data_IF_743152419373
#
_entry.id   IF_743152419373
#
_cell.length_a   1.000
_cell.length_b   1.000
_cell.length_c   1.000
_cell.angle_alpha   90.00
_cell.angle_beta   90.00
_cell.angle_gamma   90.00
#
_symmetry.space_group_name_H-M   'P 1'
#
loop_
_entity.id
_entity.type
_entity.pdbx_description
1 polymer ?
#
# COMPACT_ATOMS: atom_id res chain seq x y z
N UNK A 1 26.53 2.52 18.57
CA UNK A 1 25.09 2.49 18.61
C UNK A 1 24.61 3.65 17.18
N UNK A 2 23.47 3.02 17.26
CA UNK A 2 22.44 3.93 15.64
C UNK A 2 21.59 3.95 16.43
N UNK A 3 21.29 5.38 16.05
CA UNK A 3 20.33 6.54 16.64
C UNK A 3 19.62 6.65 15.36
N UNK A 4 19.45 5.84 14.50
CA UNK A 4 18.78 5.94 13.40
C UNK A 4 17.87 4.48 13.14
N UNK A 5 17.55 3.27 13.76
CA UNK A 5 17.64 1.87 13.54
C UNK A 5 15.47 2.16 13.44
N UNK A 6 14.81 2.44 14.31
CA UNK A 6 13.10 3.10 14.12
C UNK A 6 13.34 3.94 12.98
N UNK A 7 13.51 4.43 12.99
CA UNK A 7 13.13 5.35 11.50
C UNK A 7 13.45 4.70 10.29
N UNK A 8 14.33 4.09 9.93
CA UNK A 8 15.02 3.31 9.07
C UNK A 8 14.24 2.24 9.17
N UNK A 9 13.68 1.90 10.36
CA UNK A 9 12.58 0.30 10.15
C UNK A 9 11.18 0.67 9.44
N UNK A 10 10.77 2.30 9.74
CA UNK A 10 9.61 2.40 9.38
C UNK A 10 9.72 2.97 8.04
N UNK A 11 10.39 3.47 7.55
CA UNK A 11 10.77 3.74 6.21
C UNK A 11 11.02 2.40 5.44
N UNK A 12 11.54 1.56 5.65
CA UNK A 12 12.10 0.49 4.83
C UNK A 12 10.71 -0.89 4.50
N UNK A 13 10.29 -1.01 6.10
CA UNK A 13 9.01 -1.68 6.24
C UNK A 13 7.46 -1.00 4.85
N UNK A 14 7.78 0.28 4.49
CA UNK A 14 6.98 0.61 3.82
C UNK A 14 5.87 0.77 4.84
N UNK A 15 5.84 1.60 6.45
CA UNK A 15 4.66 1.61 7.25
C UNK A 15 4.88 2.96 7.37
N UNK A 16 5.05 3.58 6.34
CA UNK A 16 4.64 5.30 5.94
C UNK A 16 3.63 5.06 5.03
N UNK A 17 3.10 4.12 4.16
CA UNK A 17 2.05 3.71 3.50
C UNK A 17 0.54 3.67 4.38
N UNK A 18 0.76 3.35 5.52
CA UNK A 18 -0.24 3.28 6.45
C UNK A 18 -0.50 4.71 6.88
N UNK A 19 0.40 5.28 7.10
CA UNK A 19 -0.33 7.02 7.36
C UNK A 19 -0.98 7.89 5.72
N UNK A 20 -0.57 7.16 5.11
CA UNK A 20 -0.75 7.49 3.44
C UNK A 20 -2.44 6.80 3.39
N UNK A 21 -2.43 5.93 3.78
CA UNK A 21 -3.86 5.08 3.64
C UNK A 21 -5.26 6.20 4.50
N UNK A 22 -4.48 6.61 5.64
CA UNK A 22 -5.45 7.84 6.11
C UNK A 22 -6.14 8.37 5.47
N UNK A 23 -5.18 9.62 4.45
CA UNK A 23 -5.20 10.11 3.35
C UNK A 23 -5.87 10.12 2.29
N UNK A 24 -5.52 8.47 1.78
CA UNK A 24 -7.07 8.13 0.63
C UNK A 24 -8.16 7.65 1.19
N UNK A 25 -8.68 7.68 2.64
CA UNK A 25 -10.13 7.76 3.21
C UNK A 25 -10.65 8.58 3.65
N UNK A 26 -9.58 10.02 3.57
CA UNK A 26 -10.10 11.01 4.03
C UNK A 26 -10.30 11.78 2.56
N UNK A 27 -9.69 11.70 1.32
CA UNK A 27 -10.21 11.85 0.23
C UNK A 27 -11.26 11.13 -0.59
N UNK A 28 -11.49 10.25 0.01
CA UNK A 28 -12.70 8.98 -0.46
C UNK A 28 -14.01 9.76 0.45
N UNK A 29 -14.09 10.05 1.09
CA UNK A 29 -15.24 10.57 2.08
C UNK A 29 -15.77 11.77 2.06
N UNK A 30 -14.36 12.70 1.59
CA UNK A 30 -14.77 14.08 1.14
C UNK A 30 -15.24 13.85 -0.75
N UNK A 31 -15.27 12.75 -1.34
CA UNK A 31 -15.14 12.93 -2.75
C UNK A 31 -16.41 11.82 -2.74
N UNK A 32 -17.33 11.63 -1.56
CA UNK A 32 -18.89 11.22 -1.66
C UNK A 32 -19.31 11.87 -0.39
N UNK A 33 -18.59 13.15 -0.44
CA UNK A 33 -19.08 14.16 0.36
C UNK A 33 -19.84 13.33 1.99
N UNK A 34 -19.30 12.78 2.37
CA UNK A 34 -19.35 12.07 3.60
C UNK A 34 -18.91 12.83 4.83
N UNK A 35 -19.39 13.15 5.93
CA UNK A 35 -18.32 14.32 6.99
C UNK A 35 -17.25 13.41 7.49
N UNK A 36 -16.41 14.23 7.58
CA UNK A 36 -15.37 13.23 8.75
C UNK A 36 -15.52 12.69 9.67
N UNK A 37 -16.14 13.13 10.51
CA UNK A 37 -16.61 12.61 11.60
C UNK A 37 -17.75 11.52 11.67
N UNK A 38 -18.30 11.56 10.24
CA UNK A 38 -19.31 10.29 10.37
C UNK A 38 -18.42 9.13 10.12
N UNK A 39 -17.23 9.50 9.05
CA UNK A 39 -16.28 7.82 9.31
C UNK A 39 -15.49 7.60 10.35
N UNK A 40 -15.50 8.82 11.23
CA UNK A 40 -15.02 8.37 12.52
C UNK A 40 -13.77 7.06 12.61
N UNK A 41 -14.03 6.01 13.48
CA UNK A 41 -13.07 4.87 13.64
C UNK A 41 -12.34 4.03 12.37
N UNK A 42 -13.82 4.25 11.35
CA UNK A 42 -13.34 3.80 9.63
C UNK A 42 -11.93 4.66 9.34
N UNK A 43 -11.77 5.90 9.75
CA UNK A 43 -10.19 5.91 9.32
C UNK A 43 -8.97 5.25 9.47
N UNK A 44 -8.92 4.24 10.62
CA UNK A 44 -7.83 3.35 11.10
C UNK A 44 -8.11 1.63 10.16
N UNK A 45 -8.98 1.36 9.86
CA UNK A 45 -9.46 -0.01 9.06
C UNK A 45 -8.73 -0.44 8.48
N UNK A 46 -8.38 0.99 6.96
CA UNK A 46 -7.61 0.41 6.19
C UNK A 46 -5.95 0.71 6.52
N UNK A 47 -5.29 1.90 7.41
CA UNK A 47 -3.92 1.78 8.14
C UNK A 47 -4.01 0.72 8.41
N UNK A 48 -4.48 0.11 9.86
CA UNK A 48 -4.16 -1.19 10.37
C UNK A 48 -3.76 -2.43 9.72
N UNK A 49 -4.93 -2.46 9.14
CA UNK A 49 -4.63 -3.75 7.81
C UNK A 49 -3.98 -3.94 7.31
N UNK A 50 -3.59 -2.84 6.39
CA UNK A 50 -2.07 -2.51 5.32
C UNK A 50 -1.04 -2.68 6.15
N UNK A 51 -0.52 -2.16 7.52
CA UNK A 51 0.27 -2.67 8.38
C UNK A 51 0.09 -4.23 8.50
N UNK A 52 -0.64 -4.95 8.85
CA UNK A 52 -0.46 -6.37 9.30
C UNK A 52 -0.05 -6.59 8.01
N UNK A 53 -0.56 -6.65 6.92
CA UNK A 53 -0.37 -7.06 5.22
C UNK A 53 1.31 -6.90 5.25
N UNK A 54 1.72 -5.49 5.56
CA UNK A 54 2.94 -5.72 5.10
C UNK A 54 3.88 -5.61 5.81
N UNK A 55 3.62 -6.19 7.13
CA UNK A 55 4.74 -6.32 8.00
C UNK A 55 4.81 -8.15 7.94
N UNK A 56 3.72 -8.74 7.78
CA UNK A 56 3.51 -10.45 7.56
C UNK A 56 4.78 -10.45 5.97
N UNK A 57 3.83 -10.16 4.84
CA UNK A 57 4.67 -9.38 3.35
C UNK A 57 6.51 -9.71 4.00
N UNK A 58 6.89 -8.96 4.93
CA UNK A 58 8.27 -8.44 5.23
C UNK A 58 8.75 -9.38 6.27
N UNK A 59 8.05 -10.23 7.19
CA UNK A 59 8.85 -11.18 7.87
C UNK A 59 8.66 -12.56 7.14
N UNK A 60 7.87 -12.58 5.91
CA UNK A 60 8.01 -13.50 4.73
C UNK A 60 9.18 -13.48 4.13
N UNK A 61 10.99 -13.30 4.72
CA UNK A 61 11.40 -13.35 3.66
C UNK A 61 12.05 -14.14 2.89
N UNK A 62 11.27 -13.69 1.45
CA UNK A 62 12.12 -14.74 0.51
C UNK A 62 13.50 -14.72 -0.16
N UNK A 63 14.21 -15.69 -0.64
CA UNK A 63 15.65 -15.68 -0.94
C UNK A 63 15.90 -14.78 -2.15
N UNK A 64 15.08 -13.76 -2.95
CA UNK A 64 15.34 -13.07 -3.77
C UNK A 64 15.59 -12.01 -2.80
N UNK A 65 14.67 -11.29 -1.63
CA UNK A 65 14.68 -10.22 -0.85
C UNK A 65 16.29 -10.21 0.40
N UNK A 66 16.99 -11.40 0.38
CA UNK A 66 18.21 -11.95 0.87
C UNK A 66 19.44 -11.64 0.11
N UNK A 67 18.75 -11.87 -1.38
CA UNK A 67 19.91 -11.22 -2.45
C UNK A 67 19.89 -9.52 -2.64
N UNK A 68 18.65 -9.27 -2.49
CA UNK A 68 18.58 -7.52 -3.28
C UNK A 68 18.53 -6.56 -2.26
N UNK A 69 17.73 -6.98 -1.26
CA UNK A 69 17.96 -6.33 0.37
C UNK A 69 18.38 -6.63 1.24
N UNK A 70 20.04 -7.38 1.34
CA UNK A 70 20.37 -8.04 2.62
C UNK A 70 20.88 -7.16 3.87
N UNK A 71 20.63 -5.90 3.69
CA UNK A 71 20.80 -5.17 5.17
C UNK A 71 19.00 -5.13 5.63
N UNK A 72 17.96 -5.21 4.70
CA UNK A 72 16.89 -4.94 5.25
C UNK A 72 16.24 -6.46 5.80
N UNK A 73 16.42 -7.52 5.01
CA UNK A 73 16.37 -8.81 5.52
C UNK A 73 16.85 -9.25 6.61
N UNK A 74 18.33 -8.63 7.06
CA UNK A 74 18.89 -8.58 8.44
C UNK A 74 18.29 -7.88 9.72
N UNK A 75 17.78 -6.69 9.52
CA UNK A 75 16.51 -5.91 10.36
C UNK A 75 15.10 -6.85 10.96
N UNK A 76 15.00 -7.40 9.75
CA UNK A 76 13.50 -7.79 9.78
C UNK A 76 14.00 -9.10 10.65
N UNK A 77 15.07 -10.29 10.56
CA UNK A 77 15.55 -10.99 11.07
C UNK A 77 15.59 -10.64 12.72
N UNK A 78 16.59 -9.41 12.89
CA UNK A 78 16.77 -9.04 14.24
C UNK A 78 15.38 -8.62 15.19
N UNK A 79 14.30 -8.12 13.91
CA UNK A 79 13.28 -7.71 15.00
C UNK A 79 12.20 -8.30 14.99
N UNK A 80 12.01 -9.76 14.54
CA UNK A 80 11.27 -10.77 13.92
C UNK A 80 10.04 -11.07 15.01
N UNK A 81 10.63 -10.54 16.62
CA UNK A 81 9.47 -11.12 17.29
C UNK A 81 8.75 -9.96 17.89
N UNK A 82 9.68 -8.85 17.67
CA UNK A 82 8.33 -7.31 17.86
C UNK A 82 7.45 -7.32 16.77
N UNK A 83 7.79 -7.23 15.37
CA UNK A 83 7.15 -7.12 13.88
C UNK A 83 6.02 -8.08 14.52
N UNK A 84 6.12 -9.23 15.12
CA UNK A 84 5.09 -10.74 15.19
C UNK A 84 4.15 -9.49 15.84
N UNK A 85 4.88 -9.18 17.08
CA UNK A 85 3.85 -8.79 18.08
C UNK A 85 3.03 -7.37 17.78
N UNK A 86 3.80 -6.36 17.36
CA UNK A 86 3.10 -5.02 16.56
C UNK A 86 1.60 -5.77 15.18
N UNK A 87 2.10 -6.81 14.53
CA UNK A 87 1.47 -7.33 13.75
C UNK A 87 0.25 -8.09 14.53
N UNK A 88 -0.07 -8.80 15.46
CA UNK A 88 -0.67 -9.51 16.05
C UNK A 88 -1.74 -8.37 16.80
N UNK A 89 -0.88 -7.36 17.18
CA UNK A 89 -1.81 -6.47 17.77
C UNK A 89 -2.67 -5.68 17.46
N UNK A 90 -1.75 -5.31 15.76
CA UNK A 90 -2.42 -4.29 14.52
C UNK A 90 -3.88 -5.17 14.30
N UNK A 91 -3.63 -6.33 14.11
CA UNK A 91 -4.78 -7.49 13.61
C UNK A 91 -5.80 -7.66 14.76
N UNK A 92 -5.81 -7.81 16.03
CA UNK A 92 -6.93 -8.16 16.83
C UNK A 92 -7.27 -6.46 16.92
N UNK A 93 -6.76 -5.42 16.87
CA UNK A 93 -7.34 -3.59 16.60
C UNK A 93 -8.33 -4.10 15.48
N UNK A 94 -7.57 -4.39 14.04
CA UNK A 94 -8.93 -4.70 13.15
C UNK A 94 -9.99 -5.04 13.53
N UNK A 95 -9.67 -6.22 13.39
CA UNK A 95 -10.61 -7.01 13.79
C UNK A 95 -11.76 -6.71 14.38
N UNK A 96 -11.44 -6.35 15.78
CA UNK A 96 -11.95 -5.36 16.92
C UNK A 96 -12.96 -4.03 15.98
N UNK A 97 -12.13 -3.52 15.61
CA UNK A 97 -12.59 -2.38 15.24
C UNK A 97 -14.10 -2.21 13.81
N UNK A 98 -13.26 -3.68 12.82
CA UNK A 98 -14.53 -3.95 12.05
C UNK A 98 -16.28 -4.53 12.62
N UNK A 99 -15.37 -5.52 13.87
CA UNK A 99 -16.83 -5.56 14.35
C UNK A 99 -17.64 -4.61 14.81
N UNK A 100 -16.87 -3.58 15.70
CA UNK A 100 -17.54 -2.82 16.26
C UNK A 100 -18.26 -2.01 15.79
N UNK A 101 -17.52 -1.26 14.55
CA UNK A 101 -18.14 -0.45 12.82
C UNK A 101 -19.39 -1.50 12.40
N UNK A 102 -19.31 -2.49 12.38
CA UNK A 102 -20.69 -3.26 11.95
C UNK A 102 -21.59 -3.57 12.84
N UNK A 103 -21.35 -3.10 14.18
CA UNK A 103 -22.31 -3.66 15.39
C UNK A 103 -23.31 -1.97 15.51
N UNK A 104 -22.25 -0.81 15.28
CA UNK A 104 -22.79 -0.01 15.56
C UNK A 104 -23.68 1.23 14.12
N UNK A 105 -23.12 0.44 13.35
CA UNK A 105 -23.59 1.36 12.01
C UNK A 105 -25.01 0.39 11.30
N UNK A 106 -26.30 1.07 11.51
CA UNK A 106 -27.29 0.70 10.80
C UNK A 106 -27.02 0.24 9.86
N UNK A 107 -27.60 -1.65 9.36
CA UNK A 107 -27.51 -1.92 7.65
C UNK A 107 -26.22 -2.98 7.42
N UNK A 108 -25.99 -3.12 8.30
CA UNK A 108 -24.69 -3.42 8.23
C UNK A 108 -24.69 -5.43 9.46
N UNK A 109 -24.13 -5.96 8.38
CA UNK A 109 -24.15 -7.32 8.98
C UNK A 109 -23.00 -8.16 8.86
N UNK A 110 -23.02 -9.62 9.42
CA UNK A 110 -22.10 -10.54 8.56
C UNK A 110 -21.06 -10.91 7.42
N UNK A 111 -22.62 -9.95 6.42
CA UNK A 111 -22.17 -9.75 5.10
C UNK A 111 -20.75 -8.50 5.20
N UNK A 112 -20.71 -7.99 5.92
CA UNK A 112 -19.52 -6.69 5.80
C UNK A 112 -18.19 -7.06 6.41
N UNK A 113 -18.75 -8.35 7.63
CA UNK A 113 -17.53 -8.85 8.35
C UNK A 113 -17.03 -9.80 7.17
N UNK A 114 -17.42 -10.85 6.59
CA UNK A 114 -17.27 -11.58 5.48
C UNK A 114 -16.07 -10.64 3.98
N UNK A 115 -16.79 -9.45 4.05
CA UNK A 115 -16.34 -8.36 3.04
C UNK A 115 -15.17 -8.13 3.70
N UNK A 116 -15.03 -7.56 4.86
CA UNK A 116 -13.47 -6.81 5.43
C UNK A 116 -12.60 -7.95 5.32
N UNK A 117 -12.73 -9.18 5.21
CA UNK A 117 -11.82 -10.84 5.14
C UNK A 117 -10.96 -10.34 3.93
N UNK A 118 -11.90 -9.80 2.87
CA UNK A 118 -11.30 -10.20 1.48
C UNK A 118 -9.64 -9.99 1.06
N UNK A 119 -8.94 -9.32 1.44
CA UNK A 119 -7.92 -8.46 1.86
C UNK A 119 -6.77 -10.01 1.95
N UNK A 120 -7.25 -10.95 2.89
CA UNK A 120 -6.60 -12.25 4.12
C UNK A 120 -6.53 -13.13 2.26
N UNK A 121 -7.80 -12.89 2.35
CA UNK A 121 -8.21 -14.16 0.87
C UNK A 121 -6.86 -13.82 -0.61
N UNK A 122 -6.91 -12.37 -0.74
CA UNK A 122 -5.86 -12.20 -1.94
C UNK A 122 -4.50 -12.04 -1.36
N UNK A 123 -3.86 -11.85 -0.64
CA UNK A 123 -2.89 -12.43 0.95
C UNK A 123 -2.64 -14.17 0.09
N UNK A 124 -3.44 -14.71 1.06
CA UNK A 124 -3.45 -16.35 0.66
C UNK A 124 -3.26 -16.64 -0.95
N UNK A 125 -4.04 -16.42 -1.29
CA UNK A 125 -3.71 -16.51 -3.35
C UNK A 125 -2.40 -16.15 -4.00
N UNK A 126 -2.07 -14.60 -3.19
CA UNK A 126 -0.82 -13.93 -3.32
C UNK A 126 0.41 -14.86 -4.34
N UNK A 127 0.86 -15.86 -3.61
CA UNK A 127 2.06 -16.80 -3.87
C UNK A 127 1.57 -17.56 -5.60
N UNK A 128 0.13 -18.06 -5.95
CA UNK A 128 -0.03 -18.34 -6.73
C UNK A 128 -0.22 -17.12 -7.84
N UNK A 129 -0.92 -16.04 -7.49
CA UNK A 129 -0.88 -14.93 -8.45
C UNK A 129 0.30 -14.95 -9.01
N UNK A 130 1.70 -14.36 -8.60
CA UNK A 130 2.48 -14.50 -8.53
C UNK A 130 2.96 -14.94 -10.31
N UNK A 131 2.55 -16.13 -10.36
CA UNK A 131 2.87 -17.17 -11.45
C UNK A 131 2.19 -15.83 -13.20
N UNK A 132 0.93 -15.10 -12.46
CA UNK A 132 0.87 -14.03 -13.51
C UNK A 132 0.82 -12.97 -13.46
N UNK A 133 2.16 -12.33 -14.24
CA UNK A 133 2.21 -10.99 -13.81
C UNK A 133 1.62 -9.58 -13.59
N UNK A 134 0.40 -9.62 -14.36
CA UNK A 134 -0.68 -9.34 -14.82
C UNK A 134 -1.43 -8.64 -13.18
N UNK A 135 -2.23 -10.29 -13.01
CA UNK A 135 -3.06 -10.72 -12.02
C UNK A 135 -2.61 -9.82 -10.44
N UNK A 136 -1.17 -10.04 -10.42
CA UNK A 136 -0.76 -9.65 -9.22
C UNK A 136 -1.16 -7.87 -9.10
N UNK A 137 -0.90 -7.44 -10.01
CA UNK A 137 -0.72 -6.00 -9.73
C UNK A 137 -2.09 -5.66 -9.64
N UNK A 138 -3.24 -6.04 -10.59
CA UNK A 138 -4.60 -6.20 -10.77
C UNK A 138 -5.36 -6.45 -9.12
N UNK A 139 -4.96 -7.68 -8.28
CA UNK A 139 -5.53 -8.00 -7.26
C UNK A 139 -4.98 -7.61 -6.38
N UNK A 140 -3.43 -6.96 -6.33
CA UNK A 140 -3.11 -5.55 -5.01
C UNK A 140 -3.82 -4.19 -5.33
N UNK A 141 -4.03 -3.99 -6.67
CA UNK A 141 -4.94 -2.28 -6.85
C UNK A 141 -6.01 -2.60 -6.34
N UNK A 142 -6.83 -3.45 -6.75
CA UNK A 142 -8.18 -4.14 -6.56
C UNK A 142 -8.44 -4.11 -4.66
N UNK A 143 -7.12 -4.71 -4.22
CA UNK A 143 -7.60 -4.76 -2.43
C UNK A 143 -7.17 -4.12 -2.48
N UNK A 144 -6.23 -2.48 -2.21
CA UNK A 144 -6.62 -1.41 -1.61
C UNK A 144 -7.28 -0.63 -1.99
N UNK A 145 -7.85 -0.70 -2.95
CA UNK A 145 -9.08 -0.01 -3.70
C UNK A 145 -9.78 -0.09 -2.82
N UNK A 146 -10.64 -1.32 -2.56
CA UNK A 146 -11.39 -1.73 -2.37
C UNK A 146 -11.54 -1.29 -0.74
N UNK A 147 -10.89 -1.67 -0.12
CA UNK A 147 -10.09 -1.47 1.47
C UNK A 147 -10.35 -0.13 1.92
N UNK A 148 -9.86 1.22 1.13
CA UNK A 148 -9.96 2.50 1.25
C UNK A 148 -11.23 2.83 1.11
N UNK A 149 -12.43 2.74 0.22
CA UNK A 149 -13.78 2.71 -0.06
C UNK A 149 -14.35 1.75 0.99
N UNK A 150 -14.21 0.28 1.35
CA UNK A 150 -14.69 -0.41 2.52
C UNK A 150 -14.98 0.53 3.95
N UNK A 151 -13.46 0.89 3.98
CA UNK A 151 -13.19 1.52 4.78
C UNK A 151 -14.37 2.89 5.58
N UNK A 152 -14.97 3.38 4.28
CA UNK A 152 -15.87 4.67 4.19
C UNK A 152 -16.98 4.12 4.18
N UNK A 153 -17.77 2.79 3.66
CA UNK A 153 -19.05 2.21 3.51
C UNK A 153 -18.96 1.37 4.90
N UNK A 154 -18.37 0.69 5.23
CA UNK A 154 -18.76 0.33 6.90
C UNK A 154 -18.82 1.29 8.25
N UNK A 155 -18.14 2.24 7.94
CA UNK A 155 -18.24 3.21 9.17
C UNK A 155 -19.72 4.03 8.77
N UNK A 156 -20.18 4.06 8.09
CA UNK A 156 -21.64 4.89 7.18
C UNK A 156 -21.85 4.06 7.16
N UNK A 157 -24.00 5.02 6.91
CA UNK A 157 -24.77 4.36 6.32
C UNK A 157 -25.13 4.57 4.43
N UNK A 158 -23.50 5.44 4.10
CA UNK A 158 -23.83 5.60 2.87
C UNK A 158 -24.07 4.12 2.01
N UNK A 159 -25.00 4.63 1.00
CA UNK A 159 -25.26 3.37 0.19
C UNK A 159 -24.48 3.27 -1.21
N UNK A 160 -24.82 2.37 -2.35
CA UNK A 160 -23.68 1.97 -2.94
C UNK A 160 -24.46 3.01 -4.19
N UNK A 161 -23.21 3.85 -4.54
CA UNK A 161 -23.83 4.82 -6.07
C UNK A 161 -22.65 4.69 -6.85
N UNK A 162 -22.96 5.28 -7.96
CA UNK A 162 -21.77 5.18 -9.05
C UNK A 162 -20.66 6.33 -8.54
N UNK A 163 -20.84 7.19 -7.83
CA UNK A 163 -19.91 7.98 -7.27
C UNK A 163 -18.95 7.30 -6.48
N UNK A 164 -19.33 6.41 -5.52
CA UNK A 164 -18.60 5.00 -5.17
C UNK A 164 -17.61 4.04 -6.17
N UNK A 165 -18.49 4.08 -6.73
CA UNK A 165 -17.73 3.32 -8.46
C UNK A 165 -16.40 4.11 -9.12
N UNK A 166 -16.79 5.14 -8.75
CA UNK A 166 -15.78 6.20 -9.64
C UNK A 166 -14.43 6.21 -8.43
N UNK A 167 -14.86 6.46 -7.41
CA UNK A 167 -13.79 6.34 -6.55
C UNK A 167 -13.10 5.26 -6.14
N UNK A 168 -14.05 4.02 -5.91
CA UNK A 168 -12.90 2.86 -6.63
C UNK A 168 -11.97 3.19 -7.35
N UNK A 169 -12.36 3.04 -8.49
CA UNK A 169 -12.22 2.93 -9.95
C UNK A 169 -10.61 4.08 -9.85
N UNK A 170 -10.92 5.16 -9.63
CA UNK A 170 -10.18 6.02 -9.38
C UNK A 170 -8.57 5.82 -8.37
N UNK A 171 -9.23 5.25 -7.23
CA UNK A 171 -7.95 4.65 -6.49
C UNK A 171 -7.06 3.22 -6.81
N UNK A 172 -8.18 2.44 -7.95
CA UNK A 172 -7.90 1.28 -8.62
C UNK A 172 -6.35 1.73 -9.67
N UNK A 173 -6.94 2.76 -10.34
CA UNK A 173 -6.06 3.02 -11.09
C UNK A 173 -4.64 3.82 -10.77
N UNK A 174 -4.86 4.36 -9.82
CA UNK A 174 -3.58 5.49 -8.90
C UNK A 174 -2.97 4.08 -8.49
N UNK A 175 -3.69 3.02 -7.50
CA UNK A 175 -2.68 1.82 -6.98
C UNK A 175 -2.16 0.92 -7.66
N UNK A 176 -2.94 0.64 -8.96
CA UNK A 176 -2.96 -0.20 -9.97
C UNK A 176 -1.14 0.61 -10.23
N UNK A 177 -1.03 1.81 -10.60
CA UNK A 177 -0.13 2.61 -11.99
C UNK A 177 1.32 2.36 -10.76
N UNK A 178 0.71 2.64 -9.07
CA UNK A 178 1.96 2.41 -8.33
C UNK A 178 2.36 1.32 -8.44
N UNK A 179 2.09 0.06 -7.80
CA UNK A 179 2.58 -1.30 -7.90
C UNK A 179 3.43 -1.37 -9.36
N UNK A 180 2.69 -1.00 -10.83
CA UNK A 180 3.51 -1.05 -11.97
C UNK A 180 4.83 -0.15 -12.13
N UNK A 181 4.43 1.01 -11.28
CA UNK A 181 5.67 1.92 -11.44
C UNK A 181 6.95 1.30 -10.30
N UNK A 182 6.64 0.58 -9.51
CA UNK A 182 7.79 -0.59 -8.17
C UNK A 182 8.18 -1.85 -9.06
N UNK A 183 7.58 -2.37 -10.13
CA UNK A 183 8.01 -3.06 -10.72
C UNK A 183 9.05 -3.13 -11.79
N UNK A 184 8.52 -1.30 -12.45
CA UNK A 184 9.94 -0.44 -13.27
C UNK A 184 10.92 -0.50 -12.56
N UNK A 185 10.99 -0.52 -11.37
CA UNK A 185 12.66 -0.46 -10.44
C UNK A 185 13.29 -1.71 -10.51
N UNK A 186 12.50 -2.70 -10.22
CA UNK A 186 12.84 -3.94 -10.09
C UNK A 186 13.12 -4.85 -11.25
N UNK A 187 12.89 -4.42 -12.71
CA UNK A 187 12.77 -4.74 -13.72
C UNK A 187 14.12 -5.69 -14.14
N UNK A 188 15.69 -4.95 -13.37
CA UNK A 188 16.92 -5.09 -13.71
C UNK A 188 17.06 -6.49 -12.84
N UNK A 189 16.18 -6.76 -11.80
CA UNK A 189 16.49 -7.64 -11.12
C UNK A 189 15.57 -8.84 -11.54
N UNK A 190 14.45 -9.13 -11.81
CA UNK A 190 13.47 -9.55 -12.33
C UNK A 190 13.77 -10.00 -13.54
N UNK A 191 14.55 -9.42 -14.09
CA UNK A 191 14.90 -9.70 -15.90
C UNK A 191 16.42 -11.75 -15.50
N UNK A 192 16.82 -10.97 -14.57
CA UNK A 192 18.39 -11.83 -13.99
C UNK A 192 17.61 -13.25 -13.49
N UNK A 193 15.88 -13.19 -12.55
CA UNK A 193 15.62 -14.39 -12.28
C UNK A 193 14.49 -14.65 -13.08
N UNK A 194 14.14 -14.42 -14.55
CA UNK A 194 13.23 -14.85 -15.51
C UNK A 194 11.95 -14.56 -14.90
N UNK A 195 11.53 -13.61 -14.10
CA UNK A 195 10.47 -13.11 -13.62
C UNK A 195 9.80 -12.44 -14.67
N UNK A 196 8.79 -12.37 -15.01
CA UNK A 196 8.02 -12.09 -16.07
C UNK A 196 7.25 -11.07 -15.45
N UNK A 197 7.02 -9.25 -15.47
CA UNK A 197 6.24 -8.33 -15.19
C UNK A 197 5.31 -7.73 -16.46
N UNK A 198 4.59 -7.18 -16.16
CA UNK A 198 3.63 -6.51 -17.17
C UNK A 198 5.09 -4.74 -17.95
N UNK A 199 5.43 -4.57 -17.01
CA UNK A 199 6.32 -3.86 -16.93
C UNK A 199 7.73 -4.24 -17.63
N UNK A 200 8.18 -5.45 -17.76
CA UNK A 200 8.69 -6.45 -18.13
C UNK A 200 8.21 -6.40 -20.30
N UNK A 201 7.39 -7.00 -19.81
CA UNK A 201 6.52 -6.95 -21.54
C UNK A 201 6.97 -5.78 -22.22
N UNK A 202 5.91 -4.18 -21.45
CA UNK A 202 5.71 -3.17 -22.29
C UNK A 202 7.38 -2.86 -22.14
N UNK A 203 8.24 -2.64 -21.69
CA UNK A 203 9.33 -1.89 -21.51
C UNK A 203 9.20 -0.79 -21.08
N UNK A 204 10.27 -0.08 -20.36
CA UNK A 204 10.72 0.84 -19.41
C UNK A 204 10.07 2.44 -19.98
N UNK A 205 9.95 2.80 -21.30
CA UNK A 205 9.24 3.83 -21.76
C UNK A 205 8.12 3.90 -21.65
N UNK A 206 7.42 2.82 -22.11
CA UNK A 206 5.81 2.37 -22.66
C UNK A 206 5.23 2.52 -21.19
N UNK A 207 5.66 1.67 -19.77
CA UNK A 207 5.32 1.20 -19.06
C UNK A 207 5.29 2.83 -17.63
N UNK A 208 5.99 3.41 -18.11
CA UNK A 208 6.44 4.90 -18.04
C UNK A 208 5.34 5.76 -18.00
N UNK A 209 4.60 5.72 -19.39
CA UNK A 209 3.94 6.42 -19.57
C UNK A 209 2.44 6.39 -19.40
N UNK A 210 2.20 4.70 -19.17
CA UNK A 210 0.94 4.18 -18.76
C UNK A 210 0.85 4.60 -17.11
N UNK A 211 1.91 4.54 -16.61
CA UNK A 211 1.58 4.75 -15.04
C UNK A 211 1.12 6.27 -14.87
N UNK A 212 1.90 7.26 -15.66
CA UNK A 212 1.69 8.50 -15.59
C UNK A 212 0.06 9.14 -16.16
N UNK A 213 -0.33 8.54 -17.29
CA UNK A 213 -1.94 8.21 -17.99
C UNK A 213 -2.72 7.99 -16.83
N UNK A 214 -2.30 6.41 -16.05
CA UNK A 214 -3.14 5.84 -14.71
C UNK A 214 -3.53 6.97 -13.92
N UNK A 215 -2.52 7.06 -13.40
CA UNK A 215 -2.38 8.17 -12.16
C UNK A 215 -3.09 10.01 -12.59
N UNK A 216 -2.88 10.11 -13.13
CA UNK A 216 -3.49 11.31 -14.50
C UNK A 216 -5.23 11.36 -14.21
N UNK A 217 -5.50 10.29 -14.73
CA UNK A 217 -7.05 9.50 -15.20
C UNK A 217 -7.69 9.80 -13.78
N UNK A 218 -6.53 8.65 -12.66
CA UNK A 218 -7.80 8.78 -11.31
C UNK A 218 -7.54 10.19 -10.51
N UNK A 219 -6.88 11.15 -10.77
CA UNK A 219 -6.93 12.78 -10.12
C UNK A 219 -7.79 12.96 -11.05
N UNK A 220 -7.64 12.79 -12.43
CA UNK A 220 -8.99 13.81 -13.50
C UNK A 220 -10.77 13.34 -12.64
N UNK A 221 -10.62 11.99 -12.24
CA UNK A 221 -11.74 11.92 -11.56
C UNK A 221 -12.41 12.05 -10.56
N UNK A 222 -11.35 12.28 -9.47
CA UNK A 222 -11.80 12.69 -8.51
C UNK A 222 -12.07 14.66 -8.34
N UNK A 223 -10.88 14.98 -9.38
CA UNK A 223 -11.77 16.00 -10.02
C UNK A 223 -13.08 16.63 -10.39
N UNK A 224 -13.79 15.98 -11.22
CA UNK A 224 -14.39 15.25 -11.45
C UNK A 224 -15.79 15.16 -10.61
N UNK A 225 -15.39 14.89 -9.70
CA UNK A 225 -16.84 14.11 -9.07
C UNK A 225 -17.01 14.88 -7.96
N UNK A 226 -15.58 15.14 -7.25
CA UNK A 226 -15.71 15.84 -6.39
C UNK A 226 -14.97 17.55 -6.33
N UNK A 227 -14.43 17.85 -7.54
CA UNK A 227 -14.13 19.14 -7.24
C UNK A 227 -12.39 19.56 -6.93
N UNK A 228 -11.93 20.78 -7.22
CA UNK A 228 -10.70 20.98 -7.19
C UNK A 228 -9.77 20.85 -6.04
N UNK A 229 -10.46 20.61 -4.66
CA UNK A 229 -10.17 20.65 -3.83
C UNK A 229 -9.68 19.45 -3.07
N UNK A 230 -10.32 18.26 -3.44
CA UNK A 230 -10.71 16.96 -3.29
C UNK A 230 -9.21 16.32 -4.19
N UNK A 231 -9.23 16.68 -5.52
CA UNK A 231 -8.08 16.45 -6.34
C UNK A 231 -6.84 17.07 -6.06
N UNK A 232 -6.99 18.26 -5.35
CA UNK A 232 -5.82 18.52 -4.64
C UNK A 232 -4.73 17.98 -3.34
N UNK A 233 -6.07 17.07 -3.01
CA UNK A 233 -5.30 15.81 -1.85
C UNK A 233 -4.95 14.58 -2.08
N UNK A 234 -5.21 14.51 -3.17
CA UNK A 234 -4.91 13.39 -3.95
C UNK A 234 -3.77 13.69 -4.79
N UNK A 235 -3.57 14.84 -4.98
CA UNK A 235 -2.04 15.64 -5.89
C UNK A 235 -1.09 15.62 -4.35
N UNK A 236 -1.22 15.87 -3.54
CA UNK A 236 -0.81 15.70 -2.35
C UNK A 236 -0.27 15.10 -1.70
N UNK A 237 -1.64 13.28 -1.61
CA UNK A 237 -0.90 11.72 -1.87
C UNK A 237 0.50 11.34 -2.71
N UNK A 238 -0.08 11.74 -3.96
CA UNK A 238 1.00 11.39 -4.99
C UNK A 238 2.45 12.30 -4.83
N UNK A 239 2.42 12.85 -4.47
CA UNK A 239 3.75 14.16 -4.19
C UNK A 239 4.40 13.25 -2.83
N UNK A 240 3.68 13.59 -1.79
CA UNK A 240 3.59 12.67 -0.20
C UNK A 240 4.66 10.89 -0.50
N UNK A 241 4.00 10.36 -1.45
CA UNK A 241 4.22 9.30 -2.33
C UNK A 241 5.99 9.23 -3.02
N UNK A 242 5.60 10.58 -4.02
CA UNK A 242 7.22 10.92 -4.41
C UNK A 242 8.54 11.24 -3.76
N UNK A 243 8.10 11.66 -2.68
CA UNK A 243 9.04 12.21 -1.81
C UNK A 243 9.69 11.08 -0.80
N UNK A 244 8.95 10.19 -0.15
CA UNK A 244 8.97 9.36 0.82
C UNK A 244 10.02 7.81 -0.13
N UNK A 245 9.28 7.99 -1.78
CA UNK A 245 10.42 7.32 -1.99
C UNK A 245 11.77 7.79 -2.29
N UNK A 246 12.09 8.97 -2.97
CA UNK A 246 13.44 9.39 -3.11
C UNK A 246 13.95 9.42 -1.78
N UNK A 247 13.32 9.85 -0.31
CA UNK A 247 14.22 9.35 0.28
C UNK A 247 14.53 7.93 1.15
N UNK A 248 13.67 6.86 0.52
CA UNK A 248 14.32 5.62 0.75
C UNK A 248 15.34 5.12 0.42
N UNK A 249 15.25 5.67 -1.33
CA UNK A 249 16.38 5.62 -1.83
C UNK A 249 17.58 6.50 -1.89
N UNK A 250 17.52 7.19 -1.67
CA UNK A 250 18.90 8.80 -0.99
C UNK A 250 19.30 7.82 0.27
N UNK A 251 18.61 6.96 1.30
CA UNK A 251 19.06 6.34 2.25
C UNK A 251 20.30 5.04 1.68
N UNK A 252 19.96 4.45 0.83
CA UNK A 252 20.16 3.17 0.39
C UNK A 252 21.80 3.23 -0.61
N UNK A 253 21.65 4.26 -1.09
CA UNK A 253 22.93 5.10 -1.80
C UNK A 253 24.08 5.13 -0.63
N UNK A 254 23.58 5.45 0.41
CA UNK A 254 24.36 6.26 1.34
C UNK A 254 25.23 5.47 1.95
N UNK A 255 24.32 3.94 1.99
CA UNK A 255 24.45 2.43 2.88
C UNK A 255 25.25 1.97 1.95
N UNK A 256 25.61 1.65 0.56
CA UNK A 256 26.24 1.11 -0.09
C UNK A 256 27.68 1.73 0.07
N UNK A 257 27.78 3.41 -0.23
CA UNK A 257 28.64 3.97 -0.13
C UNK A 257 29.70 3.53 0.98
N UNK A 258 28.99 3.70 2.34
CA UNK A 258 29.77 3.42 3.76
C UNK A 258 30.05 2.11 3.53
N UNK A 259 29.59 0.95 2.98
CA UNK A 259 29.90 -0.46 3.13
C UNK A 259 30.91 -0.79 2.48
N UNK A 260 31.10 -0.16 0.85
CA UNK A 260 32.42 0.00 0.25
C UNK A 260 33.57 0.22 1.17
N UNK A 261 33.31 1.36 1.75
CA UNK A 261 34.28 2.38 2.02
C UNK A 261 34.51 1.29 3.45
N UNK A 262 33.98 0.53 4.20
CA UNK A 262 34.49 -0.15 5.21
C UNK A 262 35.25 -1.49 4.77
N UNK A 263 35.67 -1.74 3.54
CA UNK A 263 35.78 -2.63 2.83
C UNK A 263 36.99 -2.43 2.24
N UNK A 264 37.10 -1.37 2.32
CA UNK A 264 38.25 -0.73 1.50
C UNK A 264 39.32 -0.35 2.86
N UNK A 265 38.56 0.09 3.64
CA UNK A 265 40.03 -0.15 4.91
C UNK A 265 40.66 -1.59 5.38
N UNK A 266 39.76 -2.45 5.50
CA UNK A 266 40.14 -3.91 5.76
C UNK A 266 41.05 -4.87 4.79
N UNK A 267 41.00 -4.30 3.63
CA UNK A 267 42.23 -4.51 2.54
C UNK A 267 43.53 -4.54 2.46
#
# INVERSE_FOLDING_TARGET
>A
MMNGAPTYLFLKLNIWLCMTAVIMVVASAMALSIPLHAVGGGLLLAPLLFYVIYVEDRRTVSDEDQINNPHRTRLVQRYRTELLATEIFALICYELLLVWLVAVTPGRGVGFLLLGQLPFGVLLLYGSLKQYPTFDSLAVGGTWAFMIVFSVVVSTTHEVTMDLFAVFGAWFLIVFAGVESRNLQDLDGDTATDKTTLAGHLGRPATTIMVRTLKSTGVIIFWYIAGIWVAGIVIGYLLLLTLFRRITQNQDERIEIRTDQTNAEQL
#
